data_IF_867717617741
#
_entry.id   IF_867717617741
#
_cell.length_a   1.000
_cell.length_b   1.000
_cell.length_c   1.000
_cell.angle_alpha   90.00
_cell.angle_beta   90.00
_cell.angle_gamma   90.00
#
_symmetry.space_group_name_H-M   'P 1'
#
loop_
_entity.id
_entity.type
_entity.pdbx_description
1 polymer ?
#
# COMPACT_ATOMS: atom_id res chain seq x y z
N UNK A 1 24.37 -9.82 8.98
CA UNK A 1 23.40 -8.97 8.67
C UNK A 1 22.45 -8.77 9.99
N UNK A 2 22.41 -7.74 10.36
CA UNK A 2 21.50 -6.89 11.34
C UNK A 2 20.47 -6.54 10.63
N UNK A 3 19.22 -7.27 10.29
CA UNK A 3 18.12 -6.65 9.22
C UNK A 3 17.49 -5.75 10.83
N UNK A 4 17.66 -4.64 11.14
CA UNK A 4 16.75 -4.00 11.74
C UNK A 4 15.39 -4.57 11.75
N UNK A 5 14.70 -5.26 12.11
CA UNK A 5 13.47 -5.88 12.13
C UNK A 5 12.46 -4.51 12.45
N UNK A 6 12.52 -3.39 12.02
CA UNK A 6 11.47 -2.01 11.93
C UNK A 6 9.99 -3.20 12.71
N UNK A 7 9.59 -2.77 13.63
CA UNK A 7 8.12 -3.69 13.75
C UNK A 7 7.19 -3.15 12.99
N UNK A 8 6.96 -4.21 11.81
CA UNK A 8 5.67 -3.64 11.22
C UNK A 8 4.41 -4.53 11.69
N UNK A 9 3.10 -3.61 11.82
CA UNK A 9 1.98 -4.48 12.45
C UNK A 9 1.35 -5.33 11.56
N UNK A 10 1.14 -6.55 11.93
CA UNK A 10 0.53 -7.31 11.19
C UNK A 10 -0.72 -6.92 10.23
N UNK A 11 -1.05 -6.26 10.85
CA UNK A 11 -2.64 -5.42 9.87
C UNK A 11 -2.94 -3.95 10.82
N UNK A 12 -3.69 -3.05 9.55
CA UNK A 12 -3.67 -1.60 9.36
C UNK A 12 -4.65 -1.36 10.49
N UNK A 13 -4.42 -0.99 11.35
CA UNK A 13 -5.59 -0.40 12.19
C UNK A 13 -6.04 0.74 12.16
N UNK A 14 -7.60 1.39 11.70
CA UNK A 14 -8.11 2.49 11.31
C UNK A 14 -8.14 3.86 12.49
N UNK A 15 -8.21 2.73 13.39
CA UNK A 15 -8.29 3.38 15.20
C UNK A 15 -6.46 3.86 15.38
N UNK A 16 -5.82 3.70 14.56
CA UNK A 16 -4.66 4.42 14.75
C UNK A 16 -4.04 5.19 13.76
N UNK A 17 -5.04 5.83 13.30
CA UNK A 17 -4.92 7.02 11.98
C UNK A 17 -5.68 7.91 12.52
N UNK A 18 -3.89 9.01 12.41
CA UNK A 18 -4.29 10.25 12.83
C UNK A 18 -4.79 11.32 11.80
N UNK A 19 -4.41 10.67 10.71
CA UNK A 19 -4.61 11.98 9.71
C UNK A 19 -6.15 11.51 8.33
N UNK A 20 -6.82 12.09 8.04
CA UNK A 20 -7.61 11.48 7.02
C UNK A 20 -7.07 10.90 5.78
N UNK A 21 -5.66 11.11 5.75
CA UNK A 21 -5.03 10.90 4.40
C UNK A 21 -4.40 9.49 4.33
N UNK A 22 -4.18 8.95 5.68
CA UNK A 22 -4.17 8.03 6.14
C UNK A 22 -5.34 6.67 5.63
N UNK A 23 -6.15 7.10 6.17
CA UNK A 23 -7.62 6.74 5.58
C UNK A 23 -8.06 6.15 4.68
N UNK A 24 -8.05 7.40 3.44
CA UNK A 24 -7.95 7.76 2.17
C UNK A 24 -6.83 6.94 1.59
N UNK A 25 -5.72 6.70 1.73
CA UNK A 25 -4.58 6.09 0.92
C UNK A 25 -4.91 4.41 1.17
N UNK A 26 -5.57 3.75 2.62
CA UNK A 26 -6.00 2.65 2.90
C UNK A 26 -7.00 2.34 2.20
N UNK A 27 -8.06 2.99 1.96
CA UNK A 27 -9.51 2.69 1.07
C UNK A 27 -8.70 3.08 -0.51
N UNK A 28 -8.25 3.75 -0.88
CA UNK A 28 -7.32 3.71 -2.13
C UNK A 28 -6.77 2.25 -2.20
N UNK A 29 -5.95 1.62 -1.65
CA UNK A 29 -5.09 0.46 -1.79
C UNK A 29 -6.14 -0.80 -1.55
N UNK A 30 -7.20 -0.69 -0.67
CA UNK A 30 -8.08 -1.89 -1.28
C UNK A 30 -8.33 -1.70 -2.24
N UNK A 31 -9.19 -1.09 -2.60
CA UNK A 31 -9.47 -0.71 -4.06
C UNK A 31 -8.54 -1.33 -5.34
N UNK A 32 -7.75 -0.44 -5.25
CA UNK A 32 -7.05 -1.14 -6.43
C UNK A 32 -5.88 -2.52 -6.37
N UNK A 33 -6.07 -2.95 -5.01
CA UNK A 33 -5.98 -4.91 -5.04
C UNK A 33 -6.98 -5.23 -5.46
N UNK A 34 -8.12 -5.34 -5.12
CA UNK A 34 -9.57 -5.52 -5.64
C UNK A 34 -9.85 -5.32 -7.37
N UNK A 35 -9.16 -4.23 -7.46
CA UNK A 35 -9.37 -3.93 -9.34
C UNK A 35 -7.97 -4.36 -10.07
N UNK A 36 -6.66 -4.56 -9.44
CA UNK A 36 -5.75 -5.17 -10.06
C UNK A 36 -6.14 -6.92 -9.78
N UNK A 37 -6.70 -7.47 -9.09
CA UNK A 37 -6.93 -8.81 -8.85
C UNK A 37 -7.95 -9.25 -9.72
N UNK A 38 -9.34 -8.03 -10.00
CA UNK A 38 -10.32 -8.13 -11.15
C UNK A 38 -9.50 -8.38 -12.71
N UNK A 39 -8.72 -7.31 -12.80
CA UNK A 39 -7.88 -6.89 -14.02
C UNK A 39 -7.33 -8.52 -14.27
N UNK A 40 -6.59 -8.50 -13.19
CA UNK A 40 -5.69 -10.14 -13.58
C UNK A 40 -6.57 -11.38 -13.49
N UNK A 41 -7.67 -11.08 -13.61
CA UNK A 41 -8.44 -12.32 -12.91
C UNK A 41 -8.67 -12.53 -14.91
N UNK A 42 -9.32 -11.25 -15.92
CA UNK A 42 -10.21 -10.85 -17.05
C UNK A 42 -8.83 -10.91 -18.01
N UNK A 43 -7.62 -11.36 -17.65
CA UNK A 43 -5.98 -11.16 -18.40
C UNK A 43 -6.19 -9.85 -18.99
N UNK A 44 -6.22 -8.71 -17.96
CA UNK A 44 -6.05 -7.27 -18.34
C UNK A 44 -5.25 -6.74 -17.52
N UNK A 45 -4.01 -6.99 -17.94
CA UNK A 45 -2.55 -6.70 -17.24
C UNK A 45 -2.70 -4.61 -17.10
N UNK A 46 -2.98 -4.16 -18.26
CA UNK A 46 -3.22 -3.22 -18.29
C UNK A 46 -4.29 -2.17 -17.43
N UNK A 47 -5.46 -2.77 -17.21
CA UNK A 47 -6.19 -2.41 -16.16
C UNK A 47 -5.71 -2.84 -14.87
N UNK A 48 -4.89 -3.92 -14.22
CA UNK A 48 -4.35 -3.78 -13.20
C UNK A 48 -3.09 -2.54 -12.73
N UNK A 49 -2.44 -2.42 -13.94
CA UNK A 49 -1.18 -1.44 -13.71
C UNK A 49 -1.80 0.08 -13.36
N UNK A 50 -3.00 0.18 -14.38
CA UNK A 50 -3.88 1.18 -14.05
C UNK A 50 -4.15 1.58 -12.82
N UNK A 51 -4.92 0.79 -12.31
CA UNK A 51 -5.61 0.02 -10.71
C UNK A 51 -4.36 1.27 -10.08
N UNK A 52 -2.91 0.22 -10.04
CA UNK A 52 -1.73 0.63 -9.26
C UNK A 52 -1.01 2.22 -9.57
N UNK A 53 -1.32 2.54 -10.48
CA UNK A 53 -0.73 3.96 -10.58
C UNK A 53 -1.81 5.02 -10.04
N UNK A 54 -3.14 5.18 -9.98
CA UNK A 54 -4.02 5.73 -9.24
C UNK A 54 -3.32 5.56 -7.82
N UNK A 55 -2.73 5.07 -7.18
CA UNK A 55 -2.52 4.86 -5.63
C UNK A 55 -1.21 6.01 -5.55
N UNK A 56 -0.14 6.03 -6.94
CA UNK A 56 0.59 7.37 -6.62
C UNK A 56 0.08 8.78 -5.69
N UNK A 57 -0.83 9.10 -6.48
CA UNK A 57 -1.53 10.59 -5.55
C UNK A 57 -1.96 10.37 -4.25
N UNK A 58 -2.51 9.19 -3.57
CA UNK A 58 -2.67 9.51 -2.19
C UNK A 58 -1.32 9.13 -1.52
N UNK A 59 -0.66 7.86 -1.84
CA UNK A 59 0.47 7.69 -1.80
C UNK A 59 1.46 8.87 -1.52
N UNK A 60 1.60 10.07 -1.94
CA UNK A 60 2.51 11.14 -1.95
C UNK A 60 1.91 12.38 -1.48
N UNK A 61 0.47 12.09 -1.16
CA UNK A 61 -0.26 12.96 -0.27
C UNK A 61 0.14 12.70 1.13
N UNK A 62 -0.13 11.04 1.38
CA UNK A 62 0.37 10.39 2.26
C UNK A 62 1.82 10.78 2.83
N UNK A 63 2.70 10.60 2.53
CA UNK A 63 3.83 10.94 2.82
C UNK A 63 4.24 12.81 2.89
N UNK A 64 3.24 14.00 2.19
CA UNK A 64 3.59 14.97 2.20
C UNK A 64 2.66 15.16 3.91
N UNK A 65 2.05 14.53 4.15
CA UNK A 65 0.87 14.96 5.58
C UNK A 65 1.62 14.10 6.72
N UNK A 66 1.84 12.92 6.16
CA UNK A 66 1.93 11.93 7.47
C UNK A 66 3.66 11.42 7.07
N UNK A 67 4.01 11.53 8.60
CA UNK A 67 5.48 11.19 8.70
C UNK A 67 5.49 9.98 9.70
N UNK A 68 6.10 9.05 8.25
CA UNK A 68 6.34 7.64 8.59
C UNK A 68 7.10 7.03 10.00
N UNK A 69 8.07 8.36 10.37
CA UNK A 69 8.73 8.23 11.61
C UNK A 69 8.08 8.89 13.03
N UNK A 70 6.65 8.17 13.27
CA UNK A 70 6.23 8.64 14.62
C UNK A 70 6.66 8.71 16.20
N UNK A 71 6.71 9.41 16.98
CA UNK A 71 7.13 9.17 17.84
C UNK A 71 5.99 8.05 18.48
N UNK A 72 5.24 7.76 18.68
CA UNK A 72 4.44 6.58 18.88
C UNK A 72 4.77 5.44 17.83
N UNK A 73 4.95 4.31 18.62
CA UNK A 73 5.57 2.66 18.01
C UNK A 73 4.46 2.31 17.81
N UNK A 74 3.48 2.60 17.76
CA UNK A 74 2.29 1.80 17.51
C UNK A 74 1.50 2.51 15.67
N UNK A 75 1.47 3.70 16.14
CA UNK A 75 1.42 4.33 15.07
C UNK A 75 2.41 3.99 13.92
N UNK A 76 3.57 4.52 14.33
CA UNK A 76 4.82 4.14 13.27
C UNK A 76 4.27 2.48 12.91
N UNK A 77 4.35 1.50 13.57
CA UNK A 77 4.06 0.34 13.30
C UNK A 77 2.75 -0.35 12.08
N UNK A 78 1.65 0.28 12.33
CA UNK A 78 0.50 0.66 11.58
C UNK A 78 0.74 1.59 10.10
N UNK A 79 1.57 2.79 10.26
CA UNK A 79 2.26 3.39 8.74
C UNK A 79 2.97 2.70 8.11
N UNK A 80 3.60 1.70 8.92
CA UNK A 80 4.86 0.81 7.71
C UNK A 80 3.70 -0.57 7.04
N UNK A 81 3.02 -1.40 8.01
CA UNK A 81 1.79 -2.02 7.77
C UNK A 81 1.51 -1.17 6.49
N UNK A 82 0.61 -0.28 6.24
CA UNK A 82 -0.06 0.02 5.17
C UNK A 82 1.25 0.27 4.17
N UNK A 83 2.60 1.20 4.58
CA UNK A 83 3.61 0.90 3.22
C UNK A 83 3.64 -0.28 2.92
N UNK A 84 3.99 -1.71 3.14
CA UNK A 84 4.15 -3.23 3.38
C UNK A 84 2.97 -3.85 2.09
N UNK A 85 1.71 -3.18 2.87
CA UNK A 85 0.31 -3.69 1.68
C UNK A 85 0.37 -2.81 0.36
N UNK A 86 1.08 -1.69 0.06
CA UNK A 86 1.03 -1.12 -0.82
C UNK A 86 2.03 -1.63 -1.80
N UNK A 87 3.47 -1.98 -0.95
CA UNK A 87 4.13 -3.25 -1.95
C UNK A 87 3.93 -3.98 -2.12
N UNK A 88 2.88 -4.94 -1.39
CA UNK A 88 2.77 -6.22 -1.62
C UNK A 88 1.79 -6.09 -3.30
N UNK A 89 1.08 -5.43 -2.99
CA UNK A 89 0.14 -5.07 -4.21
C UNK A 89 0.68 -4.75 -5.38
N UNK A 90 1.95 -3.81 -5.48
CA UNK A 90 2.54 -3.68 -6.49
C UNK A 90 3.37 -4.60 -6.85
N UNK A 91 4.25 -5.50 -5.92
CA UNK A 91 4.84 -6.30 -6.35
C UNK A 91 4.22 -7.65 -7.16
N UNK A 92 2.51 -8.14 -6.56
CA UNK A 92 1.96 -8.89 -7.12
C UNK A 92 1.96 -8.35 -8.30
N UNK A 93 1.09 -7.49 -9.05
CA UNK A 93 1.10 -7.10 -10.31
C UNK A 93 2.05 -6.83 -10.88
N UNK A 94 3.49 -6.70 -10.36
CA UNK A 94 4.91 -6.47 -10.98
C UNK A 94 5.53 -7.99 -11.49
N UNK A 95 5.19 -8.41 -10.67
CA UNK A 95 5.48 -10.25 -10.74
C UNK A 95 4.48 -10.73 -11.90
N UNK A 96 3.57 -10.76 -11.89
CA UNK A 96 2.78 -10.78 -13.49
C UNK A 96 3.05 -10.21 -14.73
N UNK A 97 3.71 -9.10 -14.52
CA UNK A 97 4.19 -8.39 -15.63
C UNK A 97 5.83 -8.72 -16.30
N UNK A 98 6.20 -9.76 -15.64
CA UNK A 98 7.27 -10.32 -16.05
C UNK A 98 7.12 -11.79 -15.99
N UNK A 99 5.93 -12.51 -15.97
CA UNK A 99 5.71 -13.80 -16.76
C UNK A 99 4.96 -13.64 -18.18
N UNK A 100 4.52 -12.63 -18.39
CA UNK A 100 3.98 -12.46 -20.00
C UNK A 100 4.67 -11.41 -20.96
N UNK A 101 6.25 -11.45 -20.39
CA UNK A 101 7.17 -10.34 -21.31
C UNK A 101 7.90 -11.09 -22.46
#
# INVERSE_FOLDING_TARGET
>A
EEKKKTAVAETVELALFREDTEKSLFAAVNQAEKQAGEAIQNDDFSGALLALSVLREPVDSFFEHVLVNDEDQAVRANRLALLARIRAATNQVADFSKIAG
#
